data_IF_798719302278
#
_entry.id   IF_798719302278
#
_cell.length_a   1.000
_cell.length_b   1.000
_cell.length_c   1.000
_cell.angle_alpha   90.00
_cell.angle_beta   90.00
_cell.angle_gamma   90.00
#
_symmetry.space_group_name_H-M   'P 1'
#
loop_
_entity.id
_entity.type
_entity.pdbx_description
1 polymer ?
#
# COMPACT_ATOMS: atom_id res chain seq x y z
N UNK A 1 11.73 7.85 11.01
CA UNK A 1 10.44 8.41 11.03
C UNK A 1 10.47 8.20 9.16
N UNK A 2 9.00 7.57 8.84
CA UNK A 2 9.09 7.56 6.89
C UNK A 2 8.42 8.99 6.69
N UNK A 3 9.62 9.88 5.95
CA UNK A 3 9.25 10.88 5.04
C UNK A 3 8.23 11.20 4.27
N UNK A 4 7.81 12.10 4.69
CA UNK A 4 6.59 13.11 4.00
C UNK A 4 6.81 13.06 2.54
N UNK A 5 6.31 12.42 1.41
CA UNK A 5 6.56 12.74 -0.28
C UNK A 5 4.54 12.89 -0.57
N UNK A 6 4.25 14.28 -1.38
CA UNK A 6 2.88 14.43 -1.46
C UNK A 6 3.11 13.19 -3.20
N UNK A 7 2.08 12.38 -3.01
CA UNK A 7 1.12 11.24 -4.45
C UNK A 7 2.59 10.11 -4.48
N UNK A 8 3.29 9.83 -3.24
CA UNK A 8 3.98 9.03 -3.06
C UNK A 8 2.42 8.20 -2.58
N UNK A 9 1.20 7.76 -2.59
CA UNK A 9 0.74 6.68 -1.80
C UNK A 9 1.24 5.38 -1.37
N UNK A 10 0.08 5.29 -0.05
CA UNK A 10 0.55 3.76 0.45
C UNK A 10 0.84 2.61 -0.72
N UNK A 11 -0.20 2.27 -1.31
CA UNK A 11 -0.15 1.48 -2.60
C UNK A 11 0.40 1.33 -3.79
N UNK A 12 0.79 2.65 -4.08
CA UNK A 12 2.05 2.68 -4.72
C UNK A 12 3.50 2.02 -4.22
N UNK A 13 3.76 2.95 -3.20
CA UNK A 13 4.89 2.44 -2.55
C UNK A 13 5.42 0.67 -2.30
N UNK A 14 4.19 0.47 -1.97
CA UNK A 14 3.98 -1.31 -1.17
C UNK A 14 4.06 -2.18 -2.47
N UNK A 15 3.29 -1.68 -3.43
CA UNK A 15 3.89 -2.05 -4.67
C UNK A 15 5.60 -2.01 -5.35
N UNK A 16 5.54 -1.12 -5.37
CA UNK A 16 7.47 -0.85 -5.86
C UNK A 16 8.28 -1.91 -5.01
N UNK A 17 7.86 -1.78 -3.46
CA UNK A 17 8.57 -2.58 -2.19
C UNK A 17 8.64 -4.10 -2.67
N UNK A 18 7.63 -4.51 -3.17
CA UNK A 18 6.87 -5.86 -3.44
C UNK A 18 7.86 -6.04 -4.58
N UNK A 19 7.89 -5.34 -5.64
CA UNK A 19 9.25 -5.74 -6.76
C UNK A 19 10.15 -5.90 -6.21
N UNK A 20 11.14 -4.58 -5.69
CA UNK A 20 12.05 -5.09 -4.76
C UNK A 20 12.77 -6.37 -4.43
N UNK A 21 11.85 -6.95 -3.76
CA UNK A 21 11.55 -8.10 -3.22
C UNK A 21 11.64 -9.84 -3.89
N UNK A 22 12.17 -10.08 -4.73
CA UNK A 22 12.41 -10.29 -5.79
C UNK A 22 11.92 -11.75 -5.16
N UNK A 23 11.13 -12.71 -5.42
CA UNK A 23 10.62 -13.96 -5.00
C UNK A 23 9.39 -13.21 -3.94
N UNK A 24 9.48 -12.51 -3.13
CA UNK A 24 8.04 -12.41 -2.06
C UNK A 24 6.91 -11.62 -2.36
N UNK A 25 6.75 -11.07 -3.91
CA UNK A 25 5.91 -10.37 -4.19
C UNK A 25 4.21 -11.35 -3.63
N UNK A 26 4.26 -12.61 -4.36
CA UNK A 26 2.75 -13.08 -4.14
C UNK A 26 2.56 -13.23 -2.63
N UNK A 27 3.23 -13.67 -1.16
CA UNK A 27 2.84 -13.30 0.17
C UNK A 27 2.97 -11.61 0.37
N UNK A 28 3.54 -10.59 -0.05
CA UNK A 28 3.42 -9.11 0.13
C UNK A 28 2.04 -9.03 -0.27
N UNK A 29 1.36 -9.61 -1.50
CA UNK A 29 0.21 -9.25 -2.23
C UNK A 29 -1.15 -9.73 -1.30
N UNK A 30 -0.85 -11.51 -0.93
CA UNK A 30 -1.93 -11.76 -0.12
C UNK A 30 -1.89 -11.31 1.38
N UNK A 31 -0.95 -10.36 2.00
CA UNK A 31 -0.75 -9.72 3.50
C UNK A 31 -1.77 -8.20 2.84
N UNK A 32 -1.31 -7.87 1.46
CA UNK A 32 -1.97 -6.46 1.17
C UNK A 32 -3.92 -6.89 1.22
N UNK A 33 -3.74 -7.50 0.21
CA UNK A 33 -4.98 -7.97 0.13
C UNK A 33 -6.06 -8.14 1.81
N UNK A 34 -5.03 -9.22 2.65
CA UNK A 34 -5.75 -9.33 3.07
C UNK A 34 -6.11 -7.68 4.72
N UNK A 35 -4.70 -6.82 4.29
CA UNK A 35 -4.80 -5.73 4.97
C UNK A 35 -6.28 -4.92 4.36
N UNK A 36 -6.70 -4.58 3.05
CA UNK A 36 -7.58 -4.14 2.50
C UNK A 36 -8.97 -5.27 2.89
N UNK A 37 -8.85 -5.97 3.09
CA UNK A 37 -10.39 -6.64 3.82
C UNK A 37 -10.69 -6.22 5.23
N UNK A 38 -9.56 -5.77 6.08
CA UNK A 38 -10.09 -5.37 7.43
C UNK A 38 -11.20 -4.26 7.43
N UNK A 39 -11.84 -4.41 8.39
CA UNK A 39 -12.37 -2.53 8.56
C UNK A 39 -11.59 -2.10 9.88
N UNK A 40 -11.82 -0.67 9.49
CA UNK A 40 -10.98 0.47 9.78
C UNK A 40 -10.55 0.01 11.62
N UNK A 41 -10.93 -0.57 12.51
CA UNK A 41 -11.07 -0.61 14.02
C UNK A 41 -10.12 -1.95 13.99
N UNK A 42 -10.03 -2.80 12.87
CA UNK A 42 -8.84 -3.76 12.83
C UNK A 42 -7.29 -4.25 12.15
N UNK A 43 -7.44 -2.55 11.42
CA UNK A 43 -6.61 -2.61 10.44
C UNK A 43 -4.32 -1.72 11.15
N UNK A 44 -4.74 -1.64 12.30
CA UNK A 44 -3.78 -0.58 12.39
C UNK A 44 -2.73 -1.57 12.58
N UNK A 45 -2.69 -3.16 12.82
CA UNK A 45 -1.38 -4.03 12.80
C UNK A 45 -1.41 -4.18 11.53
N UNK A 46 -2.04 -4.36 10.80
CA UNK A 46 -1.51 -4.75 9.65
C UNK A 46 -1.13 -3.26 8.46
N UNK A 47 -1.39 -2.07 8.84
CA UNK A 47 -0.92 -0.95 8.88
C UNK A 47 0.59 -0.56 9.01
N UNK A 48 0.49 -0.93 10.12
CA UNK A 48 1.90 -0.63 10.75
C UNK A 48 2.56 -1.47 9.93
N UNK A 49 2.72 -2.92 9.69
CA UNK A 49 3.53 -3.85 8.77
C UNK A 49 3.70 -3.35 7.87
N UNK A 50 2.93 -2.62 6.38
CA UNK A 50 2.50 -2.08 5.37
C UNK A 50 3.51 -0.90 5.19
N UNK A 51 3.58 -0.25 6.75
CA UNK A 51 4.64 1.25 6.79
C UNK A 51 5.88 1.10 7.01
N UNK A 52 6.16 -0.38 7.79
CA UNK A 52 7.71 -0.93 8.54
C UNK A 52 8.06 -1.21 7.17
N UNK A 53 7.56 -2.27 5.62
CA UNK A 53 8.08 -2.75 4.64
C UNK A 53 8.24 -1.36 3.92
N UNK A 54 8.00 -0.04 3.61
CA UNK A 54 7.79 0.91 3.05
C UNK A 54 9.44 1.68 3.64
N UNK A 55 9.18 2.01 5.13
CA UNK A 55 10.66 1.94 5.56
C UNK A 55 11.95 1.16 5.36
N UNK A 56 11.81 -0.16 5.21
CA UNK A 56 12.94 -0.79 4.89
C UNK A 56 13.49 -0.97 3.53
N UNK A 57 12.47 -0.05 2.56
CA UNK A 57 12.87 0.03 1.07
C UNK A 57 13.56 1.43 1.19
N UNK A 58 13.45 2.52 2.13
CA UNK A 58 14.12 3.57 2.10
C UNK A 58 12.93 4.53 1.37
N UNK A 59 11.53 4.01 1.57
CA UNK A 59 10.73 4.44 0.29
C UNK A 59 9.32 5.86 1.37
N UNK A 60 9.53 6.48 0.60
CA UNK A 60 8.64 7.96 1.47
C UNK A 60 6.58 7.84 1.20
N UNK A 61 6.05 8.35 2.18
CA UNK A 61 4.75 8.34 2.18
C UNK A 61 4.08 9.58 2.18
N UNK A 62 3.59 9.79 1.26
CA UNK A 62 1.93 10.49 1.58
C UNK A 62 1.13 10.31 2.68
N UNK A 63 1.48 10.98 3.74
CA UNK A 63 0.84 10.62 5.05
C UNK A 63 -0.46 11.48 5.34
N UNK A 64 -0.54 12.90 4.31
CA UNK A 64 -2.27 13.59 4.19
C UNK A 64 -3.10 12.39 3.50
N UNK A 65 -2.78 11.87 2.26
CA UNK A 65 -3.78 11.28 1.41
C UNK A 65 -3.85 10.03 1.97
N UNK A 66 -2.76 9.35 3.04
CA UNK A 66 -3.23 8.26 4.10
C UNK A 66 -4.22 8.42 5.05
N UNK A 67 -4.29 10.20 5.65
CA UNK A 67 -5.06 10.23 6.60
C UNK A 67 -6.31 10.27 5.90
N UNK A 68 -6.36 11.04 4.71
CA UNK A 68 -7.69 11.35 3.87
C UNK A 68 -8.37 9.52 3.84
N UNK A 69 -7.81 8.51 3.02
CA UNK A 69 -7.89 7.30 2.62
C UNK A 69 -8.71 6.65 3.86
N UNK A 70 -7.80 6.71 4.89
CA UNK A 70 -8.05 6.38 6.20
C UNK A 70 -9.50 6.77 6.69
N UNK A 71 -9.60 7.79 6.78
CA UNK A 71 -10.74 8.42 7.38
C UNK A 71 -12.20 7.95 6.34
N UNK A 72 -11.76 7.57 5.14
CA UNK A 72 -13.06 7.24 4.14
C UNK A 72 -12.48 5.27 4.06
N UNK A 73 -12.36 4.99 5.12
CA UNK A 73 -11.37 3.68 4.74
C UNK A 73 -13.05 2.45 4.36
N UNK A 74 -14.05 2.65 4.91
CA UNK A 74 -15.12 1.99 4.93
C UNK A 74 -16.17 2.30 3.25
N UNK A 75 -16.00 3.00 2.51
CA UNK A 75 -15.19 3.33 0.84
C UNK A 75 -14.80 2.39 -0.24
N UNK A 76 -15.38 1.44 -0.62
CA UNK A 76 -14.89 0.38 -1.01
C UNK A 76 -14.07 0.91 -2.59
N UNK A 77 -13.79 1.92 -2.89
CA UNK A 77 -13.82 2.86 -4.02
C UNK A 77 -11.97 3.21 -3.60
N UNK A 78 -12.03 3.59 -2.26
CA UNK A 78 -10.71 3.87 -1.63
C UNK A 78 -9.56 2.55 -1.63
N UNK A 79 -10.33 1.36 -0.84
CA UNK A 79 -9.42 -0.08 -1.22
C UNK A 79 -9.17 -0.61 -2.94
N UNK A 80 -10.31 -0.32 -3.59
CA UNK A 80 -9.69 -0.60 -5.13
C UNK A 80 -9.03 0.22 -5.17
N UNK A 81 -8.79 1.70 -5.37
CA UNK A 81 -7.61 2.41 -5.59
C UNK A 81 -6.32 2.28 -5.25
N UNK A 82 -6.06 1.38 -3.92
CA UNK A 82 -5.33 1.06 -3.33
C UNK A 82 -4.81 -0.06 -3.94
N UNK A 83 -5.67 -1.28 -4.44
CA UNK A 83 -4.93 -2.45 -4.76
C UNK A 83 -4.80 -2.11 -6.51
N UNK A 84 -5.15 -1.08 -7.11
CA UNK A 84 -5.27 -0.61 -8.60
C UNK A 84 -3.75 -0.01 -8.40
N UNK A 85 -2.91 0.58 -7.80
CA UNK A 85 -1.94 1.40 -7.23
C UNK A 85 -0.50 0.38 -7.32
N UNK A 86 -1.14 -0.78 -6.03
CA UNK A 86 -0.73 -1.70 -5.98
C UNK A 86 0.05 -2.31 -7.71
N UNK A 87 -1.26 -3.11 -8.06
CA UNK A 87 -0.67 -3.94 -8.85
C UNK A 87 -0.16 -3.17 -10.28
N UNK A 88 -0.26 -1.52 -10.29
CA UNK A 88 0.52 -1.21 -11.71
C UNK A 88 2.10 -1.13 -11.30
N UNK A 89 2.18 -1.29 -10.22
CA UNK A 89 3.36 -0.53 -8.98
C UNK A 89 4.18 -2.22 -9.05
N UNK A 90 3.67 -3.54 -8.75
CA UNK A 90 4.32 -4.54 -8.69
C UNK A 90 4.90 -5.15 -10.15
N UNK A 91 4.26 -4.41 -11.17
CA UNK A 91 5.17 -5.13 -12.73
C UNK A 91 3.87 -4.75 -13.71
N UNK A 92 4.19 -4.31 -14.21
CA UNK A 92 3.30 -3.50 -15.23
C UNK A 92 2.61 -4.63 -15.98
N UNK A 93 1.51 -4.53 -15.88
CA UNK A 93 0.26 -4.64 -16.79
C UNK A 93 0.20 -3.77 -17.87
N UNK A 94 0.98 -3.54 -18.57
CA UNK A 94 0.61 -2.74 -20.06
C UNK A 94 -0.37 -3.26 -20.83
N UNK A 95 -1.83 -3.25 -20.46
CA UNK A 95 -2.85 -3.63 -21.24
C UNK A 95 -2.54 -3.44 -22.92
N UNK A 96 -1.75 -4.08 -23.72
CA UNK A 96 -2.24 -4.36 -25.26
C UNK A 96 -3.74 -4.24 -25.24
#
# INVERSE_FOLDING_TARGET
PVAHSPGETLGKQLGRAARKEQGRVKRLAGEFDKMLSLPLDRIESALQQAILRIVLVDYQVDWVKLTDDLSRWESEAIRLRWAEEFLENIGGMKSC
#
